data_IF_786581866687
#
_entry.id   IF_786581866687
#
_cell.length_a   1.000
_cell.length_b   1.000
_cell.length_c   1.000
_cell.angle_alpha   90.00
_cell.angle_beta   90.00
_cell.angle_gamma   90.00
#
_symmetry.space_group_name_H-M   'P 1'
#
loop_
_entity.id
_entity.type
_entity.pdbx_description
1 polymer ?
#
# COMPACT_ATOMS: atom_id res chain seq x y z
N UNK A 1 -9.43 -18.79 -4.17
CA UNK A 1 -10.21 -19.08 -3.18
C UNK A 1 -9.80 -18.46 -2.04
N UNK A 2 -10.84 -16.93 -1.68
CA UNK A 2 -10.54 -16.22 -0.51
C UNK A 2 -11.39 -16.45 0.85
N UNK A 3 -10.80 -17.28 1.89
CA UNK A 3 -11.64 -17.32 2.43
C UNK A 3 -12.38 -16.12 3.30
N UNK A 4 -11.95 -14.73 3.76
CA UNK A 4 -12.89 -13.96 3.94
C UNK A 4 -14.13 -14.06 3.27
N UNK A 5 -14.06 -13.85 1.77
CA UNK A 5 -15.15 -14.30 0.67
C UNK A 5 -15.99 -15.20 1.15
N UNK A 6 -15.74 -15.97 1.72
CA UNK A 6 -16.98 -17.22 2.10
C UNK A 6 -17.54 -17.42 3.63
N UNK A 7 -16.97 -16.30 4.80
CA UNK A 7 -17.34 -16.02 5.62
C UNK A 7 -16.60 -16.65 6.62
N UNK A 8 -15.69 -17.17 6.00
CA UNK A 8 -15.04 -18.18 6.97
C UNK A 8 -14.03 -17.60 8.37
N UNK A 9 -14.21 -16.55 8.47
CA UNK A 9 -12.90 -15.32 9.28
C UNK A 9 -13.18 -13.65 8.71
N UNK A 10 -12.60 -13.25 9.63
CA UNK A 10 -11.81 -11.73 9.47
C UNK A 10 -10.45 -11.67 8.75
N UNK A 11 -10.05 -10.48 8.47
CA UNK A 11 -8.10 -10.09 8.06
C UNK A 11 -8.08 -8.97 8.28
N UNK A 12 -7.05 -8.75 9.20
CA UNK A 12 -6.20 -7.69 8.87
C UNK A 12 -5.29 -6.78 7.93
N UNK A 13 -5.91 -6.23 7.09
CA UNK A 13 -5.22 -5.58 5.85
C UNK A 13 -4.46 -4.65 5.64
N UNK A 14 -4.27 -3.85 4.60
CA UNK A 14 -3.80 -2.66 4.72
C UNK A 14 -4.73 -1.88 3.65
N UNK A 15 -4.84 -0.56 4.23
CA UNK A 15 -5.82 0.13 3.52
C UNK A 15 -6.00 0.21 2.05
N UNK A 16 -4.65 0.34 1.23
CA UNK A 16 -4.09 0.42 -0.04
C UNK A 16 -4.99 -0.71 -0.86
N UNK A 17 -5.29 -2.21 0.07
CA UNK A 17 -6.30 -3.35 -0.61
C UNK A 17 -7.65 -3.16 -0.85
N UNK A 18 -8.05 -1.85 0.04
CA UNK A 18 -9.86 -2.11 0.51
C UNK A 18 -10.19 -1.67 -0.98
N UNK A 19 -9.50 -0.79 -1.68
CA UNK A 19 -10.27 -0.63 -3.35
C UNK A 19 -9.96 -1.86 -4.02
N UNK A 20 -9.61 -2.58 -3.96
CA UNK A 20 -9.24 -3.69 -4.90
C UNK A 20 -10.57 -4.85 -4.59
N UNK A 21 -10.74 -4.93 -2.72
CA UNK A 21 -12.07 -5.98 -1.78
C UNK A 21 -12.98 -5.34 -1.97
N UNK A 22 -13.63 -4.11 -2.36
CA UNK A 22 -14.41 -3.39 -1.58
C UNK A 22 -15.84 -3.77 -2.00
N UNK A 23 -15.93 -5.35 -2.97
CA UNK A 23 -17.08 -5.98 -2.86
C UNK A 23 -18.17 -6.09 -1.77
N UNK A 24 -18.76 -7.54 -1.56
CA UNK A 24 -19.42 -7.78 0.14
C UNK A 24 -18.48 -7.77 0.81
N UNK A 25 -17.53 -7.13 0.95
CA UNK A 25 -16.69 -7.19 2.42
C UNK A 25 -17.03 -5.87 3.16
N UNK A 26 -17.24 -5.78 4.41
CA UNK A 26 -17.17 -4.86 5.24
C UNK A 26 -15.58 -4.48 5.68
N UNK A 27 -15.37 -3.09 6.03
CA UNK A 27 -14.24 -2.74 6.57
C UNK A 27 -14.68 -2.24 7.78
N UNK A 28 -14.00 -2.38 8.88
CA UNK A 28 -13.38 -1.58 9.86
C UNK A 28 -12.35 -0.94 10.29
N UNK A 29 -11.97 0.53 10.38
CA UNK A 29 -10.91 1.02 11.27
C UNK A 29 -10.10 0.44 12.29
N UNK A 30 -8.52 -0.07 11.91
CA UNK A 30 -8.10 -0.92 12.99
C UNK A 30 -7.07 0.52 13.87
N UNK A 31 -7.29 0.83 14.90
CA UNK A 31 -6.74 1.67 15.88
C UNK A 31 -5.91 1.08 17.15
N UNK A 32 -4.55 1.45 17.17
CA UNK A 32 -3.74 2.75 16.50
C UNK A 32 -3.82 2.34 14.70
N UNK A 33 -3.25 2.96 14.18
CA UNK A 33 -2.51 2.47 12.40
C UNK A 33 -1.30 2.21 13.39
N UNK A 34 -1.25 1.17 12.69
CA UNK A 34 0.21 0.29 12.91
C UNK A 34 0.88 0.64 11.62
N UNK A 35 0.85 0.15 10.13
CA UNK A 35 1.47 0.10 9.05
C UNK A 35 1.53 1.44 8.02
N UNK A 36 2.89 2.31 7.98
CA UNK A 36 2.18 3.51 7.16
C UNK A 36 3.39 4.03 5.97
N UNK A 37 4.43 3.21 6.35
CA UNK A 37 5.43 3.30 5.85
C UNK A 37 5.93 2.53 4.27
N UNK A 38 5.40 2.73 3.34
CA UNK A 38 6.20 1.64 2.01
C UNK A 38 7.35 2.21 1.33
N UNK A 39 8.94 1.93 1.44
CA UNK A 39 10.25 2.35 0.79
C UNK A 39 10.28 1.47 -0.59
N UNK A 40 11.22 2.10 -0.96
CA UNK A 40 11.71 1.75 -2.63
C UNK A 40 13.19 0.81 -2.22
N UNK A 41 13.53 0.06 -1.79
CA UNK A 41 15.06 -0.88 -1.47
C UNK A 41 15.58 -0.83 -2.77
N UNK A 42 16.44 -0.21 -2.94
CA UNK A 42 17.99 -0.58 -4.00
C UNK A 42 19.40 -0.78 -3.46
N UNK A 43 19.59 -1.59 -4.17
CA UNK A 43 21.64 -2.08 -3.69
C UNK A 43 22.03 -0.80 -3.98
N UNK A 44 21.59 0.17 -4.80
CA UNK A 44 22.78 1.29 -4.70
C UNK A 44 21.65 2.37 -4.87
N UNK A 45 22.66 3.43 -4.36
CA UNK A 45 21.77 4.85 -3.99
C UNK A 45 21.39 4.97 -5.59
N UNK A 46 20.18 5.49 -6.15
CA UNK A 46 19.50 5.59 -7.14
C UNK A 46 20.90 6.93 -7.41
N UNK A 47 21.48 7.05 -8.74
CA UNK A 47 21.84 8.05 -9.44
C UNK A 47 21.29 9.09 -9.89
N UNK A 48 21.21 10.44 -9.88
CA UNK A 48 20.59 11.48 -10.07
C UNK A 48 20.41 11.30 -12.01
N UNK A 49 18.83 10.77 -12.45
CA UNK A 49 18.18 10.71 -13.87
C UNK A 49 18.39 9.33 -14.50
N UNK A 50 18.65 8.68 -13.41
CA UNK A 50 18.42 7.31 -13.53
C UNK A 50 17.15 6.85 -13.56
N UNK A 51 16.96 5.86 -13.82
CA UNK A 51 15.19 5.26 -13.83
C UNK A 51 14.73 4.69 -12.74
N UNK A 52 16.12 4.53 -11.57
CA UNK A 52 15.21 4.15 -10.19
C UNK A 52 15.41 5.67 -9.50
N UNK A 53 16.08 6.63 -10.17
CA UNK A 53 15.77 8.38 -9.66
C UNK A 53 14.77 8.49 -9.69
N UNK A 54 13.90 8.16 -11.13
CA UNK A 54 13.10 8.90 -11.59
C UNK A 54 11.71 8.11 -11.05
N UNK A 55 11.92 6.60 -10.44
CA UNK A 55 10.97 5.99 -9.83
C UNK A 55 10.82 6.57 -8.23
N UNK A 56 11.70 6.84 -7.77
CA UNK A 56 11.74 7.29 -6.26
C UNK A 56 11.43 8.74 -6.53
N UNK A 57 11.34 9.56 -6.92
CA UNK A 57 11.01 10.78 -7.52
C UNK A 57 9.31 11.15 -7.39
N UNK A 58 8.82 9.76 -8.58
CA UNK A 58 7.57 9.19 -8.55
C UNK A 58 6.84 9.20 -7.09
N UNK A 59 7.65 8.39 -6.68
CA UNK A 59 7.08 7.47 -5.38
C UNK A 59 6.53 8.93 -4.14
N UNK A 60 7.79 9.74 -4.06
CA UNK A 60 7.95 10.70 -3.64
C UNK A 60 6.47 11.98 -3.75
N UNK A 61 6.42 11.91 -4.65
CA UNK A 61 5.04 12.65 -5.33
C UNK A 61 4.21 12.65 -5.17
N UNK A 62 3.64 11.08 -5.14
CA UNK A 62 2.31 10.51 -4.79
C UNK A 62 2.47 10.38 -3.62
N UNK A 63 3.26 10.42 -2.80
CA UNK A 63 3.53 10.05 -1.36
C UNK A 63 2.97 11.36 -0.85
N UNK A 64 3.42 12.91 -1.81
CA UNK A 64 3.00 13.86 -1.08
C UNK A 64 1.37 14.34 -1.46
N UNK A 65 1.16 14.26 -2.31
CA UNK A 65 -0.52 13.86 -2.71
C UNK A 65 -1.22 13.14 -2.30
N UNK A 66 -0.79 12.24 -1.55
CA UNK A 66 -1.67 11.24 -0.92
C UNK A 66 -2.24 10.41 -1.44
N UNK A 67 -1.88 9.73 -2.92
CA UNK A 67 -2.17 8.82 -3.85
C UNK A 67 -1.63 7.33 -2.89
N UNK A 68 -0.06 7.52 -2.26
CA UNK A 68 0.22 6.23 -1.82
C UNK A 68 0.54 7.07 -0.32
#
# INVERSE_FOLDING_TARGET
MNFIRQGLGIALLPELTLKTIAGELCSVPHEPTFYRQISLLAKEKPVEGSPLFLLQMCMEQLVAIGKI
#
